data_IF_446358858163
#
_entry.id   IF_446358858163
#
_cell.length_a   1.000
_cell.length_b   1.000
_cell.length_c   1.000
_cell.angle_alpha   90.00
_cell.angle_beta   90.00
_cell.angle_gamma   90.00
#
_symmetry.space_group_name_H-M   'P 1'
#
loop_
_entity.id
_entity.type
_entity.pdbx_description
1 polymer ?
#
# COMPACT_ATOMS: atom_id res chain seq x y z
N UNK A 1 -69.13 2.00 3.23
CA UNK A 1 -67.81 1.59 3.86
C UNK A 1 -67.00 1.27 3.17
N UNK A 2 -66.69 0.97 2.52
CA UNK A 2 -65.44 0.04 1.63
C UNK A 2 -64.05 1.02 1.15
N UNK A 3 -64.49 2.41 1.16
CA UNK A 3 -62.58 3.19 0.90
C UNK A 3 -61.86 3.25 1.47
N UNK A 4 -62.31 3.59 2.84
CA UNK A 4 -61.58 3.72 4.18
C UNK A 4 -60.83 2.89 4.43
N UNK A 5 -61.54 1.55 4.44
CA UNK A 5 -60.59 0.50 4.62
C UNK A 5 -59.69 -0.47 3.86
N UNK A 6 -59.51 0.40 2.78
CA UNK A 6 -58.23 -0.08 1.84
C UNK A 6 -57.01 0.98 2.08
N UNK A 7 -56.93 2.32 2.41
CA UNK A 7 -56.04 2.92 2.07
C UNK A 7 -55.47 2.97 3.67
N UNK A 8 -55.85 1.97 4.86
CA UNK A 8 -55.33 1.85 5.87
C UNK A 8 -54.05 0.78 5.59
N UNK A 9 -54.59 -0.13 4.53
CA UNK A 9 -53.68 -1.51 4.33
C UNK A 9 -52.96 -1.16 3.48
N UNK A 10 -53.04 -0.23 2.54
CA UNK A 10 -51.92 0.33 1.81
C UNK A 10 -50.80 0.94 2.90
N UNK A 11 -51.27 1.80 3.44
CA UNK A 11 -50.63 2.74 4.13
C UNK A 11 -49.38 1.42 5.24
N UNK A 12 -49.87 0.74 5.60
CA UNK A 12 -49.33 -0.64 6.40
C UNK A 12 -48.38 -1.60 6.12
N UNK A 13 -48.50 -1.68 4.42
CA UNK A 13 -47.85 -2.57 3.23
C UNK A 13 -46.57 -1.79 2.80
N UNK A 14 -46.83 -0.32 3.00
CA UNK A 14 -45.48 0.45 2.62
C UNK A 14 -44.44 0.42 3.52
N UNK A 15 -45.04 0.46 4.64
CA UNK A 15 -44.02 0.46 6.15
C UNK A 15 -43.03 -0.36 6.07
N UNK A 16 -43.80 -1.45 6.08
CA UNK A 16 -43.40 -3.11 6.40
C UNK A 16 -42.52 -3.63 5.61
N UNK A 17 -42.30 -2.66 4.52
CA UNK A 17 -41.32 -3.06 2.74
C UNK A 17 -40.55 -2.24 3.24
N UNK A 18 -39.99 -0.91 3.88
CA UNK A 18 -38.93 -0.05 3.84
C UNK A 18 -37.81 -0.83 5.06
N UNK A 19 -38.27 -1.56 5.33
CA UNK A 19 -37.09 -2.35 6.80
C UNK A 19 -36.31 -3.88 6.43
N UNK A 20 -36.01 -4.07 4.83
CA UNK A 20 -35.63 -4.77 5.28
C UNK A 20 -33.66 -4.57 5.54
N UNK A 21 -33.50 -6.03 6.63
CA UNK A 21 -32.56 -5.76 7.69
C UNK A 21 -31.20 -6.21 6.34
N UNK A 22 -31.45 -6.81 5.29
CA UNK A 22 -30.63 -7.45 4.65
C UNK A 22 -29.97 -6.14 3.67
N UNK A 23 -30.75 -5.30 3.28
CA UNK A 23 -30.39 -4.21 2.92
C UNK A 23 -29.51 -2.72 3.16
N UNK A 24 -29.11 -3.02 4.99
CA UNK A 24 -28.70 -2.04 5.48
C UNK A 24 -26.77 -2.73 5.43
N UNK A 25 -26.68 -4.14 5.60
CA UNK A 25 -25.90 -4.93 5.67
C UNK A 25 -24.62 -4.96 4.14
N UNK A 26 -24.80 -4.11 3.17
CA UNK A 26 -24.22 -3.78 1.62
C UNK A 26 -23.80 -2.20 1.79
N UNK A 27 -23.99 -1.58 2.61
CA UNK A 27 -22.95 -0.84 3.29
C UNK A 27 -21.86 -1.33 3.94
N UNK A 28 -21.27 -1.65 3.53
CA UNK A 28 -19.64 -1.87 4.21
C UNK A 28 -19.24 -0.43 3.88
N UNK A 29 -18.85 -0.09 5.16
CA UNK A 29 -18.27 1.24 5.65
C UNK A 29 -16.98 1.69 4.61
N UNK A 30 -16.67 0.94 4.16
CA UNK A 30 -15.38 0.74 3.21
C UNK A 30 -15.95 0.37 1.58
N UNK A 31 -15.41 1.22 1.12
CA UNK A 31 -15.80 1.04 -0.34
C UNK A 31 -14.49 -0.01 -0.66
N UNK A 32 -15.05 -1.30 -1.36
CA UNK A 32 -13.94 -2.37 -1.48
C UNK A 32 -13.34 -1.86 -2.24
N UNK A 33 -11.37 -1.99 -2.07
CA UNK A 33 -10.43 -1.55 -3.23
C UNK A 33 -10.65 -1.82 -4.17
N UNK A 34 -11.09 -1.67 -5.07
CA UNK A 34 -11.01 -2.13 -6.61
C UNK A 34 -9.71 -2.87 -6.89
N UNK A 35 -8.51 -2.17 -6.72
CA UNK A 35 -7.32 -2.52 -6.52
C UNK A 35 -6.93 -4.10 -5.95
N UNK A 36 -8.12 -4.93 -4.82
CA UNK A 36 -7.72 -6.02 -5.18
C UNK A 36 -8.10 -6.95 -5.81
N UNK A 37 -8.85 -6.72 -7.06
CA UNK A 37 -10.13 -7.41 -8.24
C UNK A 37 -8.98 -8.45 -8.75
N UNK A 38 -7.70 -7.87 -8.79
CA UNK A 38 -6.85 -8.88 -9.89
C UNK A 38 -5.60 -9.55 -8.78
N UNK A 39 -5.03 -10.88 -9.09
CA UNK A 39 -4.51 -11.62 -8.80
C UNK A 39 -2.88 -11.14 -8.69
N UNK A 40 -2.80 -10.60 -9.46
CA UNK A 40 -1.72 -9.83 -10.05
C UNK A 40 -1.27 -9.00 -9.21
N UNK A 41 -1.74 -8.14 -8.86
CA UNK A 41 -2.02 -6.52 -8.16
C UNK A 41 -2.09 -7.04 -6.57
N UNK A 42 -2.76 -7.97 -5.96
CA UNK A 42 -2.53 -8.77 -5.10
C UNK A 42 -1.31 -9.11 -4.46
N UNK A 43 -0.91 -9.96 -5.60
CA UNK A 43 0.73 -10.88 -5.24
C UNK A 43 1.63 -9.59 -4.84
N UNK A 44 1.00 -8.58 -6.02
CA UNK A 44 2.64 -7.37 -6.33
C UNK A 44 2.05 -6.44 -4.83
N UNK A 45 1.42 -6.49 -4.45
CA UNK A 45 1.08 -6.01 -2.82
C UNK A 45 1.00 -6.28 -2.05
N UNK A 46 1.07 -7.68 -1.96
CA UNK A 46 1.67 -8.31 -0.54
C UNK A 46 3.00 -8.30 -0.79
N UNK A 47 3.67 -8.63 -1.82
CA UNK A 47 4.93 -8.12 -1.57
C UNK A 47 5.80 -7.25 -2.03
N UNK A 48 5.26 -6.09 -2.06
CA UNK A 48 5.57 -4.55 -1.34
C UNK A 48 5.38 -4.61 -0.01
N UNK A 49 4.40 -4.79 0.56
CA UNK A 49 4.36 -5.21 2.50
C UNK A 49 5.41 -5.99 2.93
N UNK A 50 5.52 -7.20 2.47
CA UNK A 50 6.36 -7.70 2.78
C UNK A 50 7.97 -7.18 2.93
N UNK A 51 8.49 -6.65 1.57
CA UNK A 51 9.74 -6.01 1.32
C UNK A 51 10.06 -4.86 1.88
N UNK A 52 8.97 -4.52 2.03
CA UNK A 52 8.88 -3.07 2.55
C UNK A 52 9.24 -3.18 4.38
N UNK A 53 8.30 -4.07 4.98
CA UNK A 53 8.42 -4.77 6.01
C UNK A 53 9.96 -5.22 6.55
N UNK A 54 10.32 -5.69 5.90
CA UNK A 54 12.01 -6.79 5.98
C UNK A 54 12.62 -5.18 5.61
N UNK A 55 12.75 -4.73 4.66
CA UNK A 55 13.63 -3.49 5.03
C UNK A 55 13.21 -2.74 6.25
N UNK A 56 12.19 -2.52 6.85
CA UNK A 56 12.35 -1.73 8.02
C UNK A 56 13.00 -2.76 9.23
N UNK A 57 12.61 -3.31 9.11
CA UNK A 57 13.22 -5.15 10.43
C UNK A 57 14.50 -4.72 10.42
N UNK A 58 15.35 -5.21 9.39
CA UNK A 58 16.53 -5.42 8.84
C UNK A 58 17.32 -4.12 9.46
N UNK A 59 16.78 -2.67 9.05
CA UNK A 59 17.29 -1.16 9.41
C UNK A 59 17.26 -1.23 10.96
N UNK A 60 16.14 -1.74 11.42
CA UNK A 60 15.79 -1.44 12.88
C UNK A 60 17.05 -2.20 13.93
N UNK A 61 16.94 -3.11 13.16
CA UNK A 61 18.11 -3.92 13.45
C UNK A 61 19.32 -4.16 13.68
N UNK A 62 19.84 -3.56 12.38
CA UNK A 62 21.08 -3.39 12.21
C UNK A 62 21.77 -2.15 12.44
N UNK A 63 20.87 -1.14 13.09
CA UNK A 63 21.04 -0.04 13.40
C UNK A 63 22.30 0.25 14.51
N UNK A 64 22.44 -0.24 15.41
CA UNK A 64 23.21 -0.57 16.48
C UNK A 64 24.65 -1.29 15.94
N UNK A 65 24.51 -1.71 15.15
CA UNK A 65 26.11 -2.67 14.69
C UNK A 65 26.29 -1.58 13.52
N UNK A 66 25.76 -0.70 12.57
CA UNK A 66 26.24 -0.15 11.96
C UNK A 66 27.69 1.13 12.58
N UNK A 67 28.21 1.21 11.60
CA UNK A 67 29.53 2.07 11.89
C UNK A 67 28.78 3.65 11.78
N UNK A 68 29.51 4.58 12.76
CA UNK A 68 29.15 6.00 12.27
C UNK A 68 28.39 6.85 11.17
N UNK A 69 29.33 6.11 10.17
CA UNK A 69 29.61 6.65 8.79
C UNK A 69 29.59 5.43 8.34
N UNK A 70 29.39 5.42 7.37
CA UNK A 70 28.55 4.43 5.93
C UNK A 70 28.89 4.75 4.70
N UNK A 71 29.08 4.59 3.40
CA UNK A 71 29.56 4.95 2.07
C UNK A 71 28.01 4.86 1.17
N UNK A 72 27.75 6.47 1.33
CA UNK A 72 26.70 6.91 0.51
C UNK A 72 26.08 6.15 -0.88
N UNK A 73 27.82 5.62 -1.91
CA UNK A 73 27.45 4.83 -2.82
C UNK A 73 28.55 3.63 -2.89
N UNK A 74 28.37 2.59 -3.77
CA UNK A 74 29.37 1.62 -3.70
C UNK A 74 30.69 1.46 -4.35
N UNK A 75 31.20 2.53 -4.16
CA UNK A 75 32.53 3.15 -4.84
C UNK A 75 33.55 3.07 -3.10
N UNK A 76 34.31 1.89 -3.38
CA UNK A 76 35.24 1.62 -2.37
C UNK A 76 37.04 3.06 -2.60
N UNK A 77 36.85 3.26 -4.03
CA UNK A 77 37.81 3.76 -4.42
C UNK A 77 38.39 5.79 -4.38
N UNK A 78 37.21 5.88 -3.47
CA UNK A 78 36.74 7.26 -3.56
C UNK A 78 36.56 8.20 -2.12
N UNK A 79 37.47 7.92 -1.16
CA UNK A 79 37.94 8.36 0.07
C UNK A 79 37.15 9.21 1.08
N UNK A 80 35.61 9.85 0.66
CA UNK A 80 35.46 10.70 1.02
C UNK A 80 34.21 11.01 1.05
N UNK A 81 33.11 10.55 0.51
CA UNK A 81 31.85 10.25 0.89
C UNK A 81 31.24 9.49 1.80
N UNK A 82 32.06 9.45 3.18
CA UNK A 82 30.99 9.15 4.24
C UNK A 82 29.72 9.90 4.56
N UNK A 83 28.37 9.26 4.51
CA UNK A 83 27.15 10.01 5.46
C UNK A 83 27.19 9.46 6.63
N UNK A 84 26.50 10.19 7.05
CA UNK A 84 25.96 9.53 8.58
C UNK A 84 24.76 8.28 8.17
N UNK A 85 24.85 7.27 9.22
CA UNK A 85 24.14 6.39 8.96
C UNK A 85 22.68 6.58 9.59
N UNK A 86 22.60 7.92 10.05
CA UNK A 86 20.52 8.15 9.77
C UNK A 86 20.73 8.39 8.40
N UNK A 87 21.35 8.82 7.27
CA UNK A 87 21.10 8.78 5.81
C UNK A 87 20.55 7.65 5.53
N UNK A 88 20.43 6.05 6.15
CA UNK A 88 19.81 4.95 5.37
C UNK A 88 18.52 4.96 5.80
N UNK A 89 17.97 5.35 6.81
CA UNK A 89 16.05 6.04 7.48
C UNK A 89 16.01 6.74 6.54
N UNK A 90 16.70 7.75 5.67
CA UNK A 90 15.47 8.10 4.22
C UNK A 90 15.39 7.63 2.90
N UNK A 91 16.43 6.17 2.94
CA UNK A 91 15.27 5.25 1.92
C UNK A 91 14.08 4.80 2.22
N UNK A 92 13.48 4.12 3.58
CA UNK A 92 12.31 3.82 3.42
C UNK A 92 11.41 5.04 3.55
N UNK A 93 11.80 5.99 4.05
CA UNK A 93 11.28 7.43 3.98
C UNK A 93 10.31 7.86 2.72
N UNK A 94 11.54 7.91 1.79
CA UNK A 94 11.09 8.39 0.60
C UNK A 94 10.81 7.16 -0.21
N UNK A 95 10.72 5.99 -0.55
CA UNK A 95 9.92 4.97 -0.49
C UNK A 95 8.58 4.79 -0.10
N UNK A 96 8.28 5.05 1.76
CA UNK A 96 6.72 5.16 1.49
C UNK A 96 6.10 6.72 1.25
N UNK A 97 6.75 8.24 0.99
CA UNK A 97 5.75 8.95 0.22
C UNK A 97 5.82 8.50 -1.23
N UNK A 98 6.49 7.84 -1.68
CA UNK A 98 6.27 7.38 -3.22
C UNK A 98 5.48 6.59 -3.36
N UNK A 99 5.28 5.41 -2.91
CA UNK A 99 4.45 4.52 -2.72
C UNK A 99 3.01 4.88 -1.90
N UNK A 100 2.81 5.91 -1.29
CA UNK A 100 1.77 6.47 -0.89
C UNK A 100 1.10 6.99 -2.08
N UNK A 101 1.59 8.05 -2.83
CA UNK A 101 1.53 8.94 -4.06
C UNK A 101 1.30 7.43 -4.95
N UNK A 102 2.25 6.58 -5.19
CA UNK A 102 1.48 5.94 -6.66
C UNK A 102 0.75 4.78 -6.25
N UNK A 103 0.38 4.26 -5.30
CA UNK A 103 -0.76 3.32 -5.26
C UNK A 103 -1.62 4.55 -4.83
N UNK A 104 -2.13 5.61 -4.77
CA UNK A 104 -3.20 6.86 -4.51
C UNK A 104 -3.32 7.23 -6.32
N UNK A 105 -2.15 6.91 -6.73
CA UNK A 105 -2.77 7.52 -8.64
C UNK A 105 -2.87 6.08 -9.17
N UNK A 106 -2.82 4.81 -8.76
CA UNK A 106 -3.05 3.72 -9.19
C UNK A 106 -4.41 3.48 -8.97
N UNK A 107 -4.92 3.67 -7.93
CA UNK A 107 -6.04 3.49 -7.26
C UNK A 107 -7.56 4.56 -7.79
N UNK A 108 -6.87 5.91 -8.41
CA UNK A 108 -7.85 6.57 -9.26
C UNK A 108 -8.06 6.59 -10.40
N UNK A 109 -7.18 5.62 -11.00
CA UNK A 109 -7.07 5.24 -12.51
C UNK A 109 -7.98 3.66 -12.57
N UNK A 110 -7.87 3.40 -11.76
CA UNK A 110 -7.99 1.61 -11.88
C UNK A 110 -9.33 1.41 -12.25
N UNK A 111 -10.74 2.27 -12.38
CA UNK A 111 -12.07 1.95 -13.03
C UNK A 111 -11.70 2.55 -14.35
N UNK A 112 -11.00 3.49 -14.98
CA UNK A 112 -10.74 4.10 -15.85
C UNK A 112 -9.67 3.00 -17.11
N UNK A 113 -8.44 2.92 -16.17
CA UNK A 113 -7.47 1.67 -16.56
C UNK A 113 -7.02 1.26 -16.21
N UNK A 114 -7.37 -0.05 -16.22
CA UNK A 114 -6.92 -1.42 -14.68
C UNK A 114 -5.63 -1.25 -15.59
N UNK A 115 -5.28 -1.31 -16.65
CA UNK A 115 -3.65 -1.99 -17.26
C UNK A 115 -2.44 -1.16 -16.49
N UNK A 116 -3.03 0.14 -16.88
CA UNK A 116 -2.01 1.07 -16.44
C UNK A 116 -1.95 1.32 -14.94
N UNK A 117 -2.80 0.51 -13.85
CA UNK A 117 -3.05 0.73 -12.41
C UNK A 117 -2.26 -0.21 -12.36
N UNK A 118 -2.17 -1.43 -12.65
CA UNK A 118 -1.09 -3.03 -12.51
C UNK A 118 -0.24 -2.77 -12.97
N UNK A 119 0.40 -2.05 -13.89
CA UNK A 119 1.98 -1.54 -14.25
C UNK A 119 2.50 -0.51 -13.27
N UNK A 120 1.28 0.09 -12.79
CA UNK A 120 2.06 0.89 -11.47
C UNK A 120 2.42 0.13 -10.34
N UNK A 121 1.88 -0.61 -10.03
CA UNK A 121 2.17 -1.28 -8.72
C UNK A 121 3.00 -2.40 -9.07
N UNK A 122 3.12 -3.01 -10.17
CA UNK A 122 4.10 -3.69 -10.77
C UNK A 122 5.56 -3.17 -10.42
N UNK A 123 5.72 -1.64 -11.43
CA UNK A 123 6.95 -0.77 -11.35
C UNK A 123 7.03 -0.79 -9.95
N UNK A 124 6.12 -0.37 -8.98
CA UNK A 124 6.09 0.02 -7.57
C UNK A 124 7.27 -1.41 -6.89
N UNK A 125 6.35 -2.45 -6.76
CA UNK A 125 6.98 -3.87 -6.40
C UNK A 125 8.46 -3.59 -7.15
N UNK A 126 8.79 -3.31 -8.29
CA UNK A 126 10.19 -3.68 -8.76
C UNK A 126 11.41 -2.34 -7.68
N UNK A 127 10.80 -1.45 -7.81
CA UNK A 127 11.58 -0.16 -7.58
C UNK A 127 12.01 -0.26 -5.82
N UNK A 128 10.87 -0.99 -4.67
CA UNK A 128 11.03 -1.30 -3.76
C UNK A 128 12.22 -3.07 -3.46
N UNK A 129 12.11 -3.33 -4.22
CA UNK A 129 13.15 -4.75 -4.27
C UNK A 129 14.14 -4.25 -4.60
N UNK A 130 13.93 -3.83 -5.17
CA UNK A 130 15.88 -3.08 -6.14
C UNK A 130 16.46 -2.36 -4.90
N UNK A 131 15.62 -1.00 -4.30
CA UNK A 131 16.18 -0.54 -3.29
C UNK A 131 16.66 -1.34 -2.14
N UNK A 132 15.43 -2.43 -1.43
CA UNK A 132 16.20 -3.32 -0.64
C UNK A 132 17.38 -4.15 -0.61
N UNK A 133 17.03 -4.54 -1.95
CA UNK A 133 18.71 -5.12 -2.74
C UNK A 133 20.01 -3.68 -2.29
N UNK A 134 19.50 -3.12 -2.74
CA UNK A 134 20.73 -1.74 -2.27
C UNK A 134 20.52 -1.32 -0.99
N UNK A 135 19.73 -1.53 0.14
CA UNK A 135 20.61 -1.19 1.22
C UNK A 135 21.10 -2.28 2.06
N UNK A 136 20.84 -3.42 1.60
CA UNK A 136 21.29 -4.63 1.67
C UNK A 136 23.07 -5.08 1.62
N UNK A 137 22.92 -4.20 0.20
CA UNK A 137 24.57 -4.41 -0.20
C UNK A 137 25.08 -3.15 0.36
N UNK A 138 24.75 -2.00 0.99
CA UNK A 138 25.12 -1.11 1.95
C UNK A 138 25.76 -1.36 3.19
N UNK A 139 24.94 -2.65 3.57
CA UNK A 139 25.19 -3.06 4.91
C UNK A 139 26.36 -4.25 4.92
N UNK A 140 26.34 -5.21 3.64
CA UNK A 140 26.48 -6.41 3.72
C UNK A 140 28.34 -5.59 3.21
N UNK A 141 28.86 -4.43 2.80
CA UNK A 141 29.94 -3.76 2.57
C UNK A 141 30.73 -3.12 3.70
N UNK A 142 29.46 -3.40 5.07
CA UNK A 142 30.28 -2.24 6.06
C UNK A 142 30.17 -3.67 7.21
N UNK A 143 29.66 -4.21 7.25
CA UNK A 143 29.60 -5.55 8.18
C UNK A 143 30.45 -6.86 7.45
#
# INVERSE_FOLDING_TARGET
MSWFAKKSLIKKRVVSNSEDPKRLKDKSLFPKLSIFQDKSSEFSLIGIALVFSSLLVILSWQYSFLPPQIPFYYNLSGGERLAGKEILWLVPSVLGIFSTINLTLAQLNYKREPVLSRVLIIALFFIIFLSFLGVLKIIGLVI
#
